data_IF_801696393640
#
_entry.id   IF_801696393640
#
_cell.length_a   1.000
_cell.length_b   1.000
_cell.length_c   1.000
_cell.angle_alpha   90.00
_cell.angle_beta   90.00
_cell.angle_gamma   90.00
#
_symmetry.space_group_name_H-M   'P 1'
#
loop_
_entity.id
_entity.type
_entity.pdbx_description
1 polymer ?
#
# COMPACT_ATOMS: atom_id res chain seq x y z
N UNK A 1 -6.74 -69.11 -66.83
CA UNK A 1 -4.90 -68.86 -67.01
C UNK A 1 -4.57 -67.81 -67.46
N UNK A 2 -3.75 -67.16 -67.45
CA UNK A 2 -3.02 -65.93 -67.70
C UNK A 2 -3.92 -64.24 -67.18
N UNK A 3 -3.19 -63.32 -66.46
CA UNK A 3 -2.04 -63.21 -66.18
C UNK A 3 -2.39 -61.95 -65.61
N UNK A 4 -1.89 -61.60 -64.25
CA UNK A 4 -1.43 -60.46 -63.66
C UNK A 4 -1.47 -58.90 -64.67
N UNK A 5 -1.86 -57.61 -63.87
CA UNK A 5 -1.38 -56.54 -63.55
C UNK A 5 -1.47 -55.76 -62.51
N UNK A 6 -0.60 -55.22 -61.59
CA UNK A 6 -0.87 -54.31 -60.47
C UNK A 6 -0.84 -52.62 -60.88
N UNK A 7 -2.00 -52.37 -60.04
CA UNK A 7 -2.16 -50.75 -60.22
C UNK A 7 -1.67 -50.51 -58.55
N UNK A 8 -0.58 -49.45 -58.62
CA UNK A 8 -0.36 -48.46 -57.23
C UNK A 8 -0.82 -47.01 -58.29
N UNK A 9 -1.61 -46.65 -57.14
CA UNK A 9 -1.27 -44.70 -57.12
C UNK A 9 -2.45 -44.67 -56.02
N UNK A 10 -2.23 -44.08 -54.70
CA UNK A 10 -0.99 -42.58 -54.30
C UNK A 10 -1.67 -41.79 -54.00
N UNK A 11 -2.00 -41.95 -52.50
CA UNK A 11 -3.02 -40.83 -51.67
C UNK A 11 -1.54 -40.09 -50.91
N UNK A 12 -1.26 -39.04 -52.23
CA UNK A 12 -0.46 -37.61 -51.46
C UNK A 12 -1.13 -36.42 -52.18
N UNK A 13 -2.06 -35.91 -51.85
CA UNK A 13 -2.34 -34.93 -52.58
C UNK A 13 -3.17 -33.74 -51.33
N UNK A 14 -3.69 -34.23 -49.59
CA UNK A 14 -4.80 -33.00 -48.98
C UNK A 14 -3.18 -32.94 -47.74
N UNK A 15 -1.95 -33.54 -47.79
CA UNK A 15 -1.24 -33.20 -46.85
C UNK A 15 0.04 -32.48 -47.05
N UNK A 16 0.42 -31.58 -48.46
CA UNK A 16 1.17 -31.03 -48.78
C UNK A 16 0.50 -29.50 -48.80
N UNK A 17 -0.72 -29.70 -48.63
CA UNK A 17 -1.72 -28.31 -48.94
C UNK A 17 -2.22 -27.85 -47.76
N UNK A 18 -1.90 -28.35 -46.66
CA UNK A 18 -2.10 -28.17 -45.10
C UNK A 18 -0.55 -27.73 -44.62
N UNK A 19 0.59 -28.17 -44.77
CA UNK A 19 2.13 -27.86 -44.64
C UNK A 19 2.23 -26.49 -45.25
N UNK A 20 2.13 -26.22 -46.38
CA UNK A 20 1.98 -24.93 -46.73
C UNK A 20 1.23 -23.70 -46.32
N UNK A 21 0.31 -23.94 -46.06
CA UNK A 21 0.05 -22.94 -44.96
C UNK A 21 0.29 -22.77 -43.53
N UNK A 22 0.67 -23.34 -43.40
CA UNK A 22 1.43 -23.41 -42.26
C UNK A 22 2.79 -22.70 -41.93
N UNK A 23 3.58 -23.02 -43.17
CA UNK A 23 4.37 -22.18 -43.23
C UNK A 23 4.54 -20.47 -43.68
N UNK A 24 3.46 -20.20 -44.72
CA UNK A 24 3.21 -18.92 -44.96
C UNK A 24 2.95 -18.37 -43.85
N UNK A 25 2.02 -18.80 -42.74
CA UNK A 25 1.83 -17.99 -41.02
C UNK A 25 3.15 -17.54 -40.71
N UNK A 26 3.58 -18.96 -40.11
CA UNK A 26 5.09 -18.89 -40.06
C UNK A 26 6.12 -17.74 -40.51
N UNK A 27 6.06 -17.15 -41.83
CA UNK A 27 6.92 -16.00 -42.30
C UNK A 27 6.47 -14.67 -42.30
N UNK A 28 4.78 -14.98 -41.58
CA UNK A 28 4.59 -13.25 -41.99
C UNK A 28 4.52 -13.54 -40.38
N UNK A 29 4.23 -14.52 -39.50
CA UNK A 29 4.90 -13.84 -38.01
C UNK A 29 6.47 -13.32 -38.09
N UNK A 30 7.56 -14.06 -38.61
CA UNK A 30 8.87 -13.33 -38.27
C UNK A 30 8.97 -12.06 -39.66
N UNK A 31 8.26 -11.48 -40.34
CA UNK A 31 8.53 -10.50 -41.33
C UNK A 31 7.87 -9.48 -40.37
N UNK A 32 6.73 -9.38 -39.68
CA UNK A 32 6.69 -8.28 -38.16
C UNK A 32 7.40 -8.48 -37.06
N UNK A 33 8.45 -9.15 -37.39
CA UNK A 33 9.76 -8.95 -36.53
C UNK A 33 11.08 -8.38 -36.61
N UNK A 34 10.76 -7.86 -38.25
CA UNK A 34 12.07 -6.90 -38.57
C UNK A 34 11.40 -5.37 -39.13
N UNK A 35 10.43 -4.89 -38.23
CA UNK A 35 10.05 -3.61 -38.79
C UNK A 35 9.55 -2.91 -36.95
N UNK A 36 10.21 -3.58 -36.23
CA UNK A 36 9.80 -2.55 -34.61
C UNK A 36 11.23 -2.22 -33.98
N UNK A 37 12.46 -2.44 -34.97
CA UNK A 37 13.63 -2.14 -34.42
C UNK A 37 14.00 -0.60 -35.22
N UNK A 38 13.65 0.37 -34.50
CA UNK A 38 13.75 1.56 -34.37
C UNK A 38 13.35 2.99 -33.64
N UNK A 39 12.97 2.46 -32.27
CA UNK A 39 12.93 3.48 -31.31
C UNK A 39 13.39 2.98 -30.16
N UNK A 40 15.20 2.99 -29.95
CA UNK A 40 15.50 2.43 -28.51
C UNK A 40 14.77 3.58 -27.85
N UNK A 41 14.05 3.38 -26.96
CA UNK A 41 13.96 3.67 -25.77
C UNK A 41 15.06 3.30 -24.64
N UNK A 42 16.26 3.75 -24.69
CA UNK A 42 17.13 3.46 -23.62
C UNK A 42 16.74 4.10 -22.67
N UNK A 43 16.52 3.26 -21.87
CA UNK A 43 16.31 3.52 -20.02
C UNK A 43 17.91 3.87 -20.13
N UNK A 44 17.86 4.95 -19.61
CA UNK A 44 18.84 5.45 -19.04
C UNK A 44 19.27 4.96 -17.62
N UNK A 45 19.60 3.90 -17.57
CA UNK A 45 19.99 3.53 -16.45
C UNK A 45 20.70 4.82 -15.56
N UNK A 46 19.93 5.19 -15.11
CA UNK A 46 20.61 6.55 -14.33
C UNK A 46 21.54 5.54 -13.34
N UNK A 47 22.87 6.07 -13.84
CA UNK A 47 24.20 5.54 -13.64
C UNK A 47 24.08 6.13 -11.84
N UNK A 48 24.06 5.04 -11.05
CA UNK A 48 24.21 5.10 -9.83
C UNK A 48 25.58 5.45 -9.22
N UNK A 49 25.21 6.97 -8.96
CA UNK A 49 26.76 7.66 -8.23
C UNK A 49 25.80 7.58 -6.92
N UNK A 50 27.40 7.15 -6.52
CA UNK A 50 26.79 7.05 -4.37
C UNK A 50 26.83 8.63 -4.27
N UNK A 51 25.40 9.43 -4.18
CA UNK A 51 25.12 10.41 -3.40
C UNK A 51 25.75 10.30 -2.10
N UNK A 52 26.81 10.94 -1.46
CA UNK A 52 27.02 10.79 -0.43
C UNK A 52 26.03 11.34 0.64
N UNK A 53 24.79 10.52 1.03
CA UNK A 53 24.31 11.06 2.36
C UNK A 53 25.16 11.88 3.59
N UNK A 54 24.94 12.92 3.66
CA UNK A 54 24.98 13.74 5.15
C UNK A 54 24.45 13.57 5.84
N UNK A 55 24.49 12.43 6.27
CA UNK A 55 23.93 12.34 8.03
C UNK A 55 25.21 13.47 8.74
N UNK A 56 24.70 14.27 9.08
CA UNK A 56 24.86 14.84 10.36
C UNK A 56 24.15 14.34 11.36
N UNK A 57 25.58 13.78 12.48
CA UNK A 57 25.24 12.95 13.87
C UNK A 57 25.71 14.31 14.60
N UNK A 58 24.88 14.04 15.93
CA UNK A 58 25.36 15.11 16.49
C UNK A 58 26.73 14.40 17.49
N UNK A 59 27.29 15.66 17.75
CA UNK A 59 29.05 15.91 18.65
C UNK A 59 28.26 14.72 19.60
N UNK A 60 29.17 13.26 19.71
CA UNK A 60 29.75 12.59 20.74
C UNK A 60 30.78 12.41 20.57
N UNK A 61 31.51 12.53 22.24
CA UNK A 61 32.94 12.86 22.45
C UNK A 61 33.86 10.83 21.79
N UNK A 62 34.62 10.96 21.36
CA UNK A 62 35.35 10.03 21.16
C UNK A 62 35.77 9.43 22.55
N UNK A 63 35.33 8.32 22.80
CA UNK A 63 35.70 7.50 23.79
C UNK A 63 35.06 5.64 23.80
N UNK A 64 35.94 5.23 22.52
CA UNK A 64 35.11 3.63 22.87
C UNK A 64 36.55 2.51 22.56
N UNK A 65 36.29 1.50 23.83
CA UNK A 65 36.90 1.04 24.04
C UNK A 65 37.10 -0.27 22.97
N UNK A 66 38.54 -0.56 22.37
CA UNK A 66 38.30 -1.85 21.54
C UNK A 66 37.62 -3.24 22.16
N UNK A 67 37.51 -3.74 21.48
CA UNK A 67 36.87 -5.36 21.59
C UNK A 67 37.86 -5.74 20.97
N UNK A 68 38.13 -7.04 21.50
CA UNK A 68 39.27 -8.42 20.97
C UNK A 68 39.34 -9.15 22.50
N UNK A 69 39.31 -10.14 22.68
CA UNK A 69 38.74 -11.30 23.04
C UNK A 69 37.76 -11.73 24.09
N UNK A 70 37.11 -12.50 23.57
CA UNK A 70 36.35 -13.49 24.43
C UNK A 70 36.14 -14.52 23.07
N UNK A 71 36.65 -15.43 22.78
CA UNK A 71 36.34 -16.75 21.81
C UNK A 71 35.75 -17.90 23.63
N UNK A 72 34.80 -18.71 23.55
CA UNK A 72 34.77 -19.66 24.30
C UNK A 72 33.21 -20.26 24.27
N UNK A 73 32.51 -21.23 23.27
CA UNK A 73 31.62 -22.12 23.38
C UNK A 73 30.60 -22.35 22.59
N UNK A 74 31.06 -23.51 21.44
CA UNK A 74 29.50 -24.08 20.95
C UNK A 74 29.16 -24.28 19.78
N UNK A 75 29.78 -24.03 18.74
CA UNK A 75 29.12 -23.70 16.93
C UNK A 75 27.73 -24.55 16.78
N UNK A 76 26.79 -23.73 16.83
CA UNK A 76 25.62 -24.05 15.35
C UNK A 76 24.62 -22.81 15.17
N UNK A 77 24.69 -22.39 13.74
CA UNK A 77 24.00 -21.33 13.28
C UNK A 77 24.42 -20.01 13.99
N UNK A 78 25.40 -19.65 13.58
CA UNK A 78 25.86 -17.85 13.04
C UNK A 78 26.54 -17.97 11.90
N UNK A 79 25.29 -17.85 10.51
CA UNK A 79 25.44 -17.31 9.22
C UNK A 79 26.26 -15.44 9.84
N UNK A 80 27.79 -15.52 9.10
CA UNK A 80 27.97 -14.40 8.86
C UNK A 80 27.27 -12.98 8.55
N UNK A 81 27.09 -12.10 9.56
CA UNK A 81 26.89 -10.98 9.51
C UNK A 81 27.19 -9.78 8.38
N UNK A 82 26.72 -10.57 7.12
CA UNK A 82 27.02 -9.56 5.96
C UNK A 82 25.64 -8.30 6.26
N UNK A 83 26.62 -7.38 6.73
CA UNK A 83 25.84 -5.79 6.37
C UNK A 83 24.75 -6.08 5.70
N UNK A 84 23.08 -6.04 6.51
CA UNK A 84 21.95 -6.05 5.37
C UNK A 84 21.81 -4.67 5.04
N UNK A 85 21.77 -4.48 3.83
CA UNK A 85 21.03 -3.26 3.03
C UNK A 85 20.51 -2.34 4.36
N UNK A 86 20.90 -1.31 4.73
CA UNK A 86 20.03 -0.05 5.62
C UNK A 86 18.75 -0.31 4.64
N UNK A 87 18.23 -0.68 4.09
CA UNK A 87 16.38 -1.29 3.61
C UNK A 87 15.83 -2.19 4.57
N UNK A 88 16.85 -2.78 5.24
CA UNK A 88 16.32 -4.40 5.96
C UNK A 88 16.34 -3.94 7.47
N UNK A 89 17.24 -3.00 7.75
CA UNK A 89 18.10 -2.57 9.41
C UNK A 89 16.98 -1.93 9.90
N UNK A 90 16.38 -1.44 11.59
CA UNK A 90 16.19 -0.12 11.86
C UNK A 90 16.81 0.62 11.24
N UNK A 91 16.22 2.22 11.13
CA UNK A 91 17.63 3.09 10.95
C UNK A 91 17.65 3.84 12.32
N UNK A 92 18.71 4.59 12.55
CA UNK A 92 18.97 4.97 13.57
C UNK A 92 18.02 6.13 14.11
N UNK A 93 17.49 6.74 15.25
CA UNK A 93 16.52 7.62 15.29
C UNK A 93 16.66 8.43 16.51
N UNK A 94 16.04 9.31 17.35
CA UNK A 94 16.29 9.86 18.45
C UNK A 94 14.98 9.23 19.08
N UNK A 95 15.36 9.15 20.04
CA UNK A 95 14.07 8.64 20.96
C UNK A 95 12.82 9.14 21.02
N UNK A 96 11.60 8.78 21.05
CA UNK A 96 10.42 9.53 21.66
C UNK A 96 10.17 9.13 23.17
N UNK A 97 9.13 9.82 23.54
CA UNK A 97 8.62 9.43 25.26
C UNK A 97 7.56 8.54 24.58
N UNK A 98 6.70 8.07 25.00
CA UNK A 98 5.54 7.18 24.56
C UNK A 98 4.86 6.95 25.58
N UNK A 99 3.37 7.73 25.60
CA UNK A 99 2.24 7.18 26.98
C UNK A 99 1.14 6.20 26.53
N UNK A 100 1.12 5.34 26.86
CA UNK A 100 -0.08 4.20 26.67
C UNK A 100 -1.37 5.14 27.11
N UNK A 101 -2.65 5.03 26.30
CA UNK A 101 -3.81 5.84 25.99
C UNK A 101 -4.66 4.49 26.12
N UNK A 102 -6.14 5.42 26.83
CA UNK A 102 -7.67 4.25 26.85
C UNK A 102 -7.83 3.60 25.39
N UNK A 103 -7.33 1.90 25.59
CA UNK A 103 -6.95 0.50 24.37
C UNK A 103 -8.28 1.53 23.13
N UNK A 104 -8.77 1.39 22.12
CA UNK A 104 -9.90 0.89 20.82
C UNK A 104 -10.93 -0.06 21.64
N UNK A 105 -12.13 0.27 21.55
CA UNK A 105 -13.11 -0.66 22.14
C UNK A 105 -12.80 -2.13 21.58
N UNK A 106 -12.18 -2.53 19.67
CA UNK A 106 -11.63 -3.65 19.26
C UNK A 106 -10.80 -3.24 18.61
N UNK A 107 -9.82 -4.13 18.60
CA UNK A 107 -8.22 -4.54 17.87
C UNK A 107 -9.04 -4.66 16.59
N UNK A 108 -7.84 -3.93 15.15
CA UNK A 108 -8.54 -3.64 14.18
C UNK A 108 -6.87 -3.67 13.37
N UNK A 109 -7.59 -4.50 12.12
CA UNK A 109 -6.09 -4.70 10.61
C UNK A 109 -6.53 -3.88 9.87
N UNK A 110 -5.84 -3.30 8.90
CA UNK A 110 -6.83 -2.62 7.84
C UNK A 110 -8.01 -2.04 8.39
N UNK A 111 -8.13 -1.36 9.56
CA UNK A 111 -9.40 0.00 9.27
C UNK A 111 -8.79 0.54 9.13
N UNK A 112 -9.67 2.20 8.91
CA UNK A 112 -9.48 3.89 8.62
C UNK A 112 -9.90 4.61 9.85
N UNK A 113 -9.20 5.94 9.14
CA UNK A 113 -9.26 6.32 10.44
C UNK A 113 -9.40 7.84 9.48
N UNK A 114 -10.46 8.60 9.94
CA UNK A 114 -10.35 10.12 9.41
C UNK A 114 -10.23 11.24 10.89
N UNK A 115 -9.25 11.93 10.95
CA UNK A 115 -9.74 13.11 12.37
C UNK A 115 -10.12 14.32 11.62
N UNK A 116 -10.99 14.54 12.54
CA UNK A 116 -12.24 16.07 11.95
C UNK A 116 -12.05 16.36 13.81
N UNK A 117 -11.03 17.72 13.76
CA UNK A 117 -11.06 18.90 15.13
C UNK A 117 -10.59 17.60 15.58
N UNK A 118 -11.00 17.72 17.02
CA UNK A 118 -10.64 16.81 18.34
C UNK A 118 -11.15 15.65 18.00
N UNK A 119 -11.40 14.81 16.90
CA UNK A 119 -12.58 13.53 17.05
C UNK A 119 -12.15 13.00 15.77
N UNK A 120 -11.40 11.53 17.03
CA UNK A 120 -10.84 10.58 15.36
C UNK A 120 -11.73 9.23 15.02
N UNK A 121 -12.51 9.30 14.02
CA UNK A 121 -13.55 8.24 13.52
C UNK A 121 -12.40 7.03 12.69
N UNK A 122 -12.94 6.04 13.62
CA UNK A 122 -12.22 5.07 13.40
C UNK A 122 -13.27 4.01 12.81
N UNK A 123 -13.19 3.40 11.11
CA UNK A 123 -13.92 2.53 10.85
C UNK A 123 -13.84 1.11 10.38
N UNK A 124 -14.92 0.20 10.32
CA UNK A 124 -14.80 -1.13 10.79
C UNK A 124 -12.81 -1.21 10.17
N UNK A 125 -12.72 -2.61 9.52
CA UNK A 125 -11.60 -3.64 9.67
C UNK A 125 -11.75 -4.42 10.34
N UNK A 126 -10.54 -5.52 10.06
CA UNK A 126 -10.06 -6.91 10.27
C UNK A 126 -9.89 -7.01 11.94
N UNK A 127 -10.64 -7.72 12.24
CA UNK A 127 -10.73 -8.46 13.72
C UNK A 127 -9.72 -9.48 13.82
N UNK A 128 -9.44 -10.66 12.38
CA UNK A 128 -8.95 -11.90 11.95
C UNK A 128 -9.52 -12.07 10.73
N UNK A 129 -8.53 -12.75 10.25
CA UNK A 129 -9.16 -12.93 8.65
C UNK A 129 -10.38 -13.56 8.40
N UNK A 130 -11.24 -14.20 9.34
CA UNK A 130 -12.36 -14.68 9.57
C UNK A 130 -13.83 -13.56 9.93
N UNK A 131 -13.27 -12.00 10.56
CA UNK A 131 -13.89 -12.02 11.27
C UNK A 131 -13.69 -9.96 11.01
N UNK A 132 -14.45 -9.25 9.96
CA UNK A 132 -14.73 -7.97 10.22
C UNK A 132 -15.30 -6.85 10.65
N UNK A 133 -14.74 -5.79 11.28
CA UNK A 133 -15.81 -5.08 11.95
C UNK A 133 -16.93 -3.90 11.18
N UNK A 134 -18.34 -3.83 11.88
CA UNK A 134 -19.07 -3.26 10.95
C UNK A 134 -19.67 -1.56 11.09
N UNK A 135 -18.75 -1.14 12.03
CA UNK A 135 -19.33 0.06 13.26
C UNK A 135 -18.08 1.03 13.23
N UNK A 136 -18.19 2.22 13.54
CA UNK A 136 -17.75 3.66 13.26
C UNK A 136 -17.02 3.43 15.17
N UNK A 137 -16.31 3.45 15.20
CA UNK A 137 -15.53 3.83 16.92
C UNK A 137 -14.95 5.08 17.05
N UNK A 138 -15.90 6.37 17.63
CA UNK A 138 -14.77 7.84 17.96
C UNK A 138 -14.14 7.99 18.90
N UNK A 139 -12.91 8.37 19.16
CA UNK A 139 -11.59 8.98 19.71
C UNK A 139 -12.09 10.07 19.94
N UNK A 140 -12.48 10.86 21.36
CA UNK A 140 -11.91 12.71 21.36
C UNK A 140 -10.74 12.43 21.92
N UNK A 141 -9.99 13.08 21.56
CA UNK A 141 -8.66 14.05 21.92
C UNK A 141 -8.79 14.79 23.02
N UNK A 142 -9.56 16.04 23.11
CA UNK A 142 -9.84 16.46 24.43
C UNK A 142 -10.02 15.67 25.58
N UNK A 143 -10.56 14.79 25.44
CA UNK A 143 -11.13 14.13 26.60
C UNK A 143 -10.12 12.58 27.01
N UNK A 144 -9.36 12.36 25.93
CA UNK A 144 -8.91 11.37 25.78
C UNK A 144 -9.63 9.94 25.60
N UNK A 145 -10.71 9.75 25.51
CA UNK A 145 -11.66 8.41 25.50
C UNK A 145 -12.23 8.60 24.28
N UNK A 146 -12.64 7.45 24.37
CA UNK A 146 -13.40 6.47 22.92
C UNK A 146 -15.14 7.21 23.93
N UNK A 147 -15.72 7.65 23.25
CA UNK A 147 -17.19 8.40 22.98
C UNK A 147 -18.58 7.51 22.38
N UNK A 148 -17.73 7.20 21.46
CA UNK A 148 -19.34 6.66 20.26
C UNK A 148 -18.86 5.20 19.97
N UNK A 149 -19.91 4.55 19.47
CA UNK A 149 -19.62 3.30 18.72
C UNK A 149 -21.05 3.43 17.72
N UNK A 150 -20.94 2.95 16.48
CA UNK A 150 -22.39 3.45 15.43
C UNK A 150 -22.33 2.50 14.39
N UNK A 151 -23.39 1.84 13.69
CA UNK A 151 -23.07 1.21 12.32
C UNK A 151 -22.51 2.01 11.14
N UNK A 152 -22.20 0.84 10.59
CA UNK A 152 -22.09 1.30 8.87
C UNK A 152 -23.20 1.37 8.16
N UNK A 153 -23.69 1.11 7.06
CA UNK A 153 -24.36 1.27 6.25
C UNK A 153 -24.25 -0.84 5.43
N UNK A 154 -25.13 -1.60 5.90
CA UNK A 154 -24.96 -3.12 5.63
C UNK A 154 -23.67 -3.20 3.91
N UNK A 155 -24.19 -2.21 3.33
CA UNK A 155 -23.80 -2.69 2.09
C UNK A 155 -22.33 -1.84 1.84
N UNK A 156 -21.97 -0.98 2.71
CA UNK A 156 -20.73 -0.50 2.59
C UNK A 156 -19.50 -1.31 3.14
N UNK A 157 -18.25 -1.36 1.99
CA UNK A 157 -17.06 -2.30 2.36
C UNK A 157 -16.53 -1.96 4.47
N UNK A 158 -15.97 -3.13 4.42
CA UNK A 158 -15.34 -3.23 6.15
C UNK A 158 -14.09 -2.55 5.90
N UNK A 159 -13.10 -2.48 4.76
CA UNK A 159 -11.94 -2.36 4.93
C UNK A 159 -11.24 -2.06 3.77
N UNK A 160 -9.54 -2.05 3.67
CA UNK A 160 -9.39 -1.44 2.58
C UNK A 160 -10.07 -0.15 1.67
N UNK A 161 -10.84 0.73 2.70
CA UNK A 161 -11.34 1.64 1.99
C UNK A 161 -11.00 2.76 1.04
N UNK A 162 -11.05 3.80 0.77
CA UNK A 162 -11.37 5.08 0.36
C UNK A 162 -11.44 6.43 1.38
N UNK A 163 -11.22 6.98 1.84
CA UNK A 163 -11.30 7.79 3.13
C UNK A 163 -11.05 9.34 3.19
N UNK A 164 -11.90 10.26 2.79
CA UNK A 164 -11.67 11.42 2.59
C UNK A 164 -12.65 12.41 3.59
N UNK A 165 -12.27 13.70 4.12
CA UNK A 165 -13.32 14.76 4.55
C UNK A 165 -13.42 16.10 4.00
N UNK A 166 -14.27 16.58 4.16
CA UNK A 166 -14.38 17.97 3.96
C UNK A 166 -14.43 19.36 5.28
N UNK A 167 -14.31 18.19 6.42
CA UNK A 167 -14.21 19.06 8.22
C UNK A 167 -15.65 18.65 8.43
N UNK A 168 -15.96 18.27 7.80
CA UNK A 168 -17.80 17.66 8.53
C UNK A 168 -18.40 16.31 8.07
N UNK A 169 -18.44 16.36 6.39
CA UNK A 169 -18.71 15.16 5.82
C UNK A 169 -17.59 14.20 5.71
N UNK A 170 -17.83 12.94 5.86
CA UNK A 170 -16.69 11.59 5.48
C UNK A 170 -17.51 10.91 4.48
N UNK A 171 -16.51 11.25 3.59
CA UNK A 171 -16.68 10.20 2.05
C UNK A 171 -16.07 8.74 2.64
N UNK A 172 -16.66 7.73 2.17
CA UNK A 172 -16.05 6.28 1.95
C UNK A 172 -16.38 5.94 0.48
N UNK A 173 -15.49 6.00 0.09
CA UNK A 173 -15.14 5.45 -1.40
C UNK A 173 -14.37 3.74 -1.41
N UNK A 174 -15.43 2.99 -2.19
CA UNK A 174 -14.65 1.71 -2.27
C UNK A 174 -14.38 0.94 -1.24
N UNK A 175 -13.18 -0.29 -1.30
CA UNK A 175 -13.13 -0.92 -0.52
C UNK A 175 -13.67 -2.50 -0.40
N UNK A 176 -12.77 -3.15 0.53
CA UNK A 176 -13.62 -4.68 0.68
C UNK A 176 -14.58 -4.74 1.49
N UNK A 177 -15.50 -6.03 0.80
CA UNK A 177 -16.22 -6.65 1.94
C UNK A 177 -15.85 -7.51 2.51
N UNK A 178 -16.38 -7.85 3.79
CA UNK A 178 -16.57 -8.97 4.62
C UNK A 178 -14.99 -9.39 4.56
N UNK A 179 -14.63 -10.65 5.43
CA UNK A 179 -13.79 -11.54 5.49
C UNK A 179 -12.74 -11.70 4.62
N UNK A 180 -11.87 -12.59 4.61
CA UNK A 180 -10.83 -13.58 3.86
C UNK A 180 -10.92 -12.25 2.14
N UNK A 181 -10.54 -13.35 1.50
CA UNK A 181 -10.07 -12.04 0.13
C UNK A 181 -10.89 -11.87 -0.48
N UNK A 182 -12.00 -11.51 -0.51
CA UNK A 182 -13.64 -11.32 -0.78
C UNK A 182 -13.47 -10.35 -1.91
N UNK A 183 -14.23 -9.94 -3.08
CA UNK A 183 -14.26 -8.80 -3.95
C UNK A 183 -14.08 -7.28 -3.70
N UNK A 184 -13.75 -5.88 -3.89
CA UNK A 184 -14.13 -4.84 -3.71
C UNK A 184 -15.00 -4.30 -4.37
N UNK A 185 -15.50 -3.32 -3.79
CA UNK A 185 -16.64 -3.19 -4.77
C UNK A 185 -16.66 -1.56 -5.36
N UNK A 186 -17.72 -1.08 -5.65
CA UNK A 186 -16.92 0.41 -6.44
C UNK A 186 -18.30 1.29 -5.54
N UNK A 187 -18.86 0.52 -4.30
CA UNK A 187 -19.90 1.51 -3.93
C UNK A 187 -19.31 2.95 -3.22
N UNK A 188 -20.03 4.18 -2.91
CA UNK A 188 -19.36 5.57 -2.64
C UNK A 188 -20.76 5.92 -1.13
N UNK A 189 -20.10 6.25 0.12
CA UNK A 189 -20.96 6.66 0.56
C UNK A 189 -20.55 7.79 1.52
N UNK A 190 -21.30 8.46 1.89
CA UNK A 190 -20.99 9.58 2.77
C UNK A 190 -21.90 9.90 4.29
N UNK A 191 -21.15 10.50 5.22
CA UNK A 191 -21.58 10.34 6.74
C UNK A 191 -21.59 12.07 6.87
N UNK A 192 -22.94 12.11 7.35
CA UNK A 192 -22.48 13.46 7.98
C UNK A 192 -22.61 13.36 9.94
N UNK A 193 -21.36 13.92 10.00
CA UNK A 193 -21.38 13.82 11.66
C UNK A 193 -21.71 14.13 12.18
N UNK A 194 -22.57 15.01 12.11
CA UNK A 194 -23.37 16.10 13.28
C UNK A 194 -24.43 15.17 13.60
N UNK A 195 -25.09 13.90 12.96
CA UNK A 195 -26.83 13.63 12.59
C UNK A 195 -26.37 12.14 12.50
N UNK A 196 -25.26 11.63 12.88
CA UNK A 196 -24.60 9.82 12.01
C UNK A 196 -25.69 9.50 11.07
N UNK A 197 -25.97 10.02 9.79
CA UNK A 197 -26.60 9.59 8.77
C UNK A 197 -26.19 9.31 7.46
N UNK A 198 -25.82 8.41 7.11
CA UNK A 198 -25.11 8.26 6.30
C UNK A 198 -25.99 8.31 4.77
N UNK A 199 -25.32 8.89 3.71
CA UNK A 199 -26.01 8.59 2.03
C UNK A 199 -25.28 8.06 0.85
N UNK A 200 -25.78 7.24 -0.08
CA UNK A 200 -25.42 6.93 -1.03
C UNK A 200 -24.69 7.99 -2.26
N UNK A 201 -23.58 7.86 -2.58
CA UNK A 201 -23.02 8.54 -3.76
C UNK A 201 -22.89 7.87 -4.88
N UNK A 202 -22.96 8.60 -6.18
CA UNK A 202 -22.08 7.40 -7.68
C UNK A 202 -21.25 6.78 -7.28
N UNK A 203 -21.51 5.61 -7.90
CA UNK A 203 -20.57 4.54 -7.54
C UNK A 203 -19.15 4.68 -8.43
N UNK A 204 -18.11 4.19 -8.20
CA UNK A 204 -16.54 4.29 -9.11
C UNK A 204 -17.14 3.76 -10.58
N UNK A 205 -16.29 4.51 -11.23
CA UNK A 205 -16.33 3.13 -12.84
C UNK A 205 -16.40 2.05 -12.93
N UNK A 206 -15.50 1.57 -11.79
CA UNK A 206 -15.07 0.12 -11.52
C UNK A 206 -14.74 -0.18 -10.33
N UNK A 207 -14.76 -1.10 -9.47
CA UNK A 207 -14.65 -1.68 -8.32
C UNK A 207 -12.76 -1.98 -8.19
N UNK A 208 -12.24 -0.73 -6.49
CA UNK A 208 -11.35 -0.65 -6.39
C UNK A 208 -10.55 -1.22 -4.74
N UNK A 209 -9.64 -1.49 -4.60
CA UNK A 209 -8.90 -2.67 -3.48
C UNK A 209 -7.99 -1.17 -3.17
N UNK A 210 -8.16 -0.49 -2.08
CA UNK A 210 -6.86 0.52 -0.99
C UNK A 210 -6.20 0.94 -1.96
N UNK A 211 -7.30 1.81 -2.47
CA UNK A 211 -6.85 3.21 -3.30
C UNK A 211 -5.94 4.26 -2.70
N UNK A 212 -5.67 5.43 -3.31
CA UNK A 212 -5.06 6.54 -2.81
C UNK A 212 -6.63 7.36 -2.67
N UNK A 213 -7.04 8.35 -1.64
CA UNK A 213 -8.29 8.70 -1.96
C UNK A 213 -8.16 10.26 -1.59
N UNK A 214 -8.42 11.68 -2.08
CA UNK A 214 -8.25 12.26 -0.84
C UNK A 214 -9.15 13.56 -1.36
N UNK A 215 -9.62 14.31 -0.58
CA UNK A 215 -10.55 15.72 -1.07
C UNK A 215 -9.58 16.82 -1.39
N UNK A 216 -9.52 17.34 -2.79
CA UNK A 216 -8.71 18.52 -3.37
C UNK A 216 -9.53 19.14 -4.89
N UNK A 217 -9.52 20.38 -4.30
CA UNK A 217 -9.98 21.26 -5.01
C UNK A 217 -11.41 21.02 -5.53
N UNK A 218 -12.50 20.79 -4.32
CA UNK A 218 -13.79 20.79 -4.09
C UNK A 218 -14.21 19.26 -4.92
N UNK A 219 -13.22 18.25 -4.99
CA UNK A 219 -13.17 17.13 -5.61
C UNK A 219 -13.09 16.05 -4.63
N UNK A 220 -13.42 15.28 -4.45
CA UNK A 220 -12.75 13.24 -4.52
C UNK A 220 -12.12 12.98 -5.23
N UNK A 221 -10.92 13.08 -5.02
CA UNK A 221 -9.54 12.05 -6.03
C UNK A 221 -9.58 10.54 -5.51
N UNK A 222 -9.83 9.52 -6.38
CA UNK A 222 -9.24 8.65 -6.00
C UNK A 222 -8.97 7.82 -7.18
N UNK A 223 -7.13 7.20 -6.70
CA UNK A 223 -6.38 7.07 -7.80
C UNK A 223 -5.52 5.50 -7.27
N UNK A 224 -5.16 5.07 -8.22
CA UNK A 224 -3.83 3.91 -7.88
C UNK A 224 -4.81 2.87 -7.52
N UNK A 225 -4.12 2.19 -6.77
CA UNK A 225 -5.28 0.54 -5.71
C UNK A 225 -4.97 -0.64 -6.84
N UNK A 226 -5.81 -1.28 -6.21
CA UNK A 226 -5.01 -2.51 -6.88
C UNK A 226 -6.76 -2.86 -7.13
N UNK A 227 -7.07 -3.31 -9.07
CA UNK A 227 -8.35 -3.73 -9.70
C UNK A 227 -8.92 -4.72 -8.84
N UNK A 228 -9.45 -5.30 -9.32
CA UNK A 228 -10.86 -6.37 -8.54
C UNK A 228 -10.24 -7.50 -8.45
N UNK A 229 -9.31 -8.04 -9.20
CA UNK A 229 -8.39 -9.50 -8.41
C UNK A 229 -7.32 -8.98 -7.23
N UNK A 230 -7.47 -7.95 -6.74
CA UNK A 230 -6.70 -7.38 -5.86
C UNK A 230 -4.84 -7.45 -5.94
N UNK A 231 -4.53 -7.69 -6.94
CA UNK A 231 -3.21 -7.90 -7.17
C UNK A 231 -2.91 -6.86 -8.27
N UNK A 232 -3.58 -6.78 -9.33
CA UNK A 232 -2.93 -6.00 -10.69
C UNK A 232 -3.05 -4.42 -10.13
N UNK A 233 -2.14 -3.74 -10.22
CA UNK A 233 -2.12 -2.37 -10.16
C UNK A 233 -2.95 -1.70 -11.00
N UNK A 234 -3.71 -0.58 -10.33
CA UNK A 234 -4.70 0.41 -10.84
C UNK A 234 -4.07 1.46 -11.69
N UNK A 235 -4.13 1.90 -12.26
CA UNK A 235 -3.14 3.51 -12.74
C UNK A 235 -4.37 4.31 -12.69
N UNK A 236 -5.81 4.14 -12.75
CA UNK A 236 -6.87 5.65 -13.30
C UNK A 236 -6.85 6.43 -12.04
N UNK A 237 -7.08 7.54 -12.31
CA UNK A 237 -7.70 8.28 -10.82
C UNK A 237 -8.93 8.91 -11.81
N UNK A 238 -9.83 9.19 -10.98
CA UNK A 238 -10.75 9.40 -11.35
C UNK A 238 -11.51 11.05 -9.95
N UNK A 239 -11.87 11.37 -10.48
CA UNK A 239 -13.08 12.33 -9.19
C UNK A 239 -14.24 12.96 -9.53
N UNK A 240 -14.88 13.57 -8.33
CA UNK A 240 -15.76 13.99 -8.40
C UNK A 240 -16.27 15.01 -7.75
N UNK A 241 -16.55 15.74 -7.83
CA UNK A 241 -17.31 17.50 -7.67
C UNK A 241 -18.13 16.42 -5.88
N UNK A 242 -17.77 17.81 -5.04
CA UNK A 242 -18.75 17.25 -4.04
C UNK A 242 -18.56 18.68 -2.79
N UNK A 243 -19.90 19.07 -2.35
CA UNK A 243 -19.88 19.98 -1.35
C UNK A 243 -21.12 19.30 -0.68
N UNK A 244 -21.26 20.31 0.54
CA UNK A 244 -22.31 19.59 1.65
C UNK A 244 -22.62 18.15 1.60
N UNK A 245 -22.00 17.30 1.91
CA UNK A 245 -22.29 15.72 1.44
C UNK A 245 -22.72 15.52 0.53
N UNK A 246 -23.04 16.12 -0.54
CA UNK A 246 -23.31 15.80 -2.11
C UNK A 246 -22.47 15.54 -3.04
N UNK A 247 -22.89 15.17 -4.12
CA UNK A 247 -21.91 15.05 -5.18
C UNK A 247 -22.82 16.19 -5.76
N UNK A 248 -22.05 17.08 -6.64
CA UNK A 248 -22.12 18.04 -8.00
C UNK A 248 -22.48 17.28 -9.11
N UNK A 249 -22.53 16.61 -9.28
CA UNK A 249 -22.08 15.29 -10.54
C UNK A 249 -22.57 14.01 -10.49
N UNK A 250 -23.16 13.81 -11.75
CA UNK A 250 -23.80 12.10 -11.64
C UNK A 250 -22.61 11.05 -11.72
N UNK A 251 -21.84 11.24 -12.62
CA UNK A 251 -20.26 10.32 -12.82
C UNK A 251 -19.29 11.03 -12.72
N UNK A 252 -18.11 10.06 -12.01
CA UNK A 252 -17.06 10.48 -12.03
C UNK A 252 -16.18 10.57 -12.92
N UNK A 253 -15.18 11.90 -13.18
CA UNK A 253 -14.56 12.04 -14.22
C UNK A 253 -13.37 11.36 -13.94
N UNK A 254 -12.60 11.10 -15.20
CA UNK A 254 -11.44 10.71 -15.65
C UNK A 254 -10.37 11.43 -15.39
N UNK A 255 -9.50 11.80 -14.76
CA UNK A 255 -8.25 12.28 -14.34
C UNK A 255 -6.80 12.10 -14.89
N UNK A 256 -5.77 12.80 -15.30
CA UNK A 256 -4.55 12.08 -14.99
C UNK A 256 -3.81 11.08 -14.81
N UNK A 257 -3.59 10.02 -14.62
CA UNK A 257 -3.13 8.86 -14.47
C UNK A 257 -2.30 8.76 -13.35
N UNK A 258 -2.18 7.94 -12.28
CA UNK A 258 -1.27 7.87 -11.01
C UNK A 258 0.13 7.16 -11.74
N UNK A 259 1.55 7.84 -11.99
CA UNK A 259 2.23 7.36 -12.24
C UNK A 259 2.96 6.05 -11.86
N UNK A 260 2.51 5.84 -10.98
CA UNK A 260 2.60 4.07 -10.28
C UNK A 260 1.44 3.74 -9.87
N UNK A 261 0.98 2.58 -10.27
CA UNK A 261 -0.17 2.28 -9.43
C UNK A 261 -0.38 1.00 -8.27
N UNK A 262 -1.09 0.87 -7.61
CA UNK A 262 -1.12 0.06 -6.59
C UNK A 262 -1.39 0.49 -5.55
N UNK A 263 -2.08 -0.46 -4.20
CA UNK A 263 -2.44 -0.48 -3.27
C UNK A 263 -2.18 0.01 -2.10
N UNK A 264 -2.61 0.32 -1.09
CA UNK A 264 -2.02 0.63 0.49
C UNK A 264 -0.95 1.79 0.35
N UNK A 265 -1.19 2.73 -0.26
CA UNK A 265 -0.35 4.27 -0.23
C UNK A 265 -0.88 5.28 0.53
N UNK A 266 -0.37 6.37 0.90
CA UNK A 266 -0.35 7.42 1.72
C UNK A 266 -1.00 9.04 0.77
N UNK A 267 -2.19 9.02 1.06
CA UNK A 267 -2.42 10.28 -0.35
C UNK A 267 -2.63 11.38 0.74
N UNK A 268 -2.24 12.31 0.72
CA UNK A 268 -2.07 13.44 0.73
C UNK A 268 -2.16 14.99 0.79
N UNK A 269 -3.43 15.97 1.02
CA UNK A 269 -3.36 17.25 0.34
C UNK A 269 -2.73 18.13 1.68
N UNK A 270 -1.78 19.08 0.74
CA UNK A 270 -1.11 20.19 1.64
C UNK A 270 -0.77 21.40 0.72
N UNK A 271 -0.93 22.68 0.93
CA UNK A 271 -0.44 23.63 0.50
C UNK A 271 -1.24 23.55 -1.26
N UNK A 272 -2.43 23.00 -1.57
CA UNK A 272 -3.17 22.81 -2.21
C UNK A 272 -1.98 21.46 -4.00
N UNK A 273 -1.92 21.07 -2.96
CA UNK A 273 -0.85 19.91 -4.06
C UNK A 273 -1.48 18.42 -3.44
N UNK A 274 -1.44 17.88 -3.95
CA UNK A 274 -1.92 16.12 -3.65
C UNK A 274 -0.58 15.20 -3.76
N UNK A 275 0.01 14.80 -2.80
CA UNK A 275 0.87 13.63 -3.07
C UNK A 275 0.48 12.63 -2.37
N UNK A 276 1.01 11.55 -3.26
CA UNK A 276 0.97 10.07 -2.90
C UNK A 276 1.89 9.75 -2.85
N UNK A 277 2.16 8.44 -1.64
CA UNK A 277 3.66 8.27 -1.13
C UNK A 277 3.30 6.76 -0.90
N UNK A 278 4.30 6.11 -1.08
CA UNK A 278 4.71 4.87 -1.09
C UNK A 278 3.81 3.48 -1.79
N UNK A 279 3.15 2.71 -0.84
CA UNK A 279 2.54 1.73 -1.15
C UNK A 279 3.09 0.09 -1.62
N UNK A 280 2.62 -0.39 -2.33
CA UNK A 280 2.54 -1.71 -3.11
C UNK A 280 2.51 -2.35 -4.59
N UNK A 281 2.61 -3.30 -5.24
CA UNK A 281 2.64 -3.72 -6.47
C UNK A 281 1.01 -4.09 -6.55
N UNK A 282 0.55 -4.50 -5.31
CA UNK A 282 -0.46 -5.59 -5.21
C UNK A 282 -0.46 -6.28 -4.28
N UNK A 283 -1.55 -7.12 -3.76
CA UNK A 283 -2.08 -7.91 -2.46
C UNK A 283 -2.46 -9.44 -2.96
N UNK A 284 -2.38 -10.28 -2.02
CA UNK A 284 -3.35 -11.47 -2.21
C UNK A 284 -4.72 -11.87 -2.78
N UNK A 285 -4.18 -12.87 -4.03
CA UNK A 285 -6.07 -12.83 -5.02
C UNK A 285 -6.54 -14.25 -3.86
N UNK A 286 -7.83 -14.00 -4.33
CA UNK A 286 -8.99 -15.38 -3.97
C UNK A 286 -7.99 -16.67 -4.64
N UNK A 287 -8.39 -17.86 -3.65
CA UNK A 287 -8.18 -19.39 -4.45
C UNK A 287 -9.34 -19.23 -5.38
N UNK A 288 -9.06 -19.46 -6.54
CA UNK A 288 -10.21 -19.55 -7.54
C UNK A 288 -11.48 -20.57 -6.80
N UNK A 289 -12.54 -20.33 -6.75
CA UNK A 289 -13.42 -21.55 -6.80
C UNK A 289 -13.68 -21.88 -5.46
N UNK A 290 -12.97 -20.89 -4.51
CA UNK A 290 -12.80 -20.90 -2.69
C UNK A 290 -14.66 -20.18 -2.13
N UNK A 291 -15.35 -21.16 -1.77
CA UNK A 291 -16.63 -20.35 -1.63
C UNK A 291 -16.55 -19.14 -0.42
N UNK A 292 -15.89 -19.05 0.38
CA UNK A 292 -15.54 -17.93 1.23
C UNK A 292 -13.77 -16.71 1.06
N UNK A 293 -13.63 -17.47 -0.42
CA UNK A 293 -12.64 -16.75 -0.85
C UNK A 293 -11.24 -16.56 -0.23
N UNK A 294 -11.04 -18.03 -0.26
CA UNK A 294 -10.01 -17.84 0.80
C UNK A 294 -8.48 -17.39 0.29
N UNK A 295 -7.94 -16.79 1.15
CA UNK A 295 -6.51 -16.14 0.43
C UNK A 295 -5.23 -16.75 -0.50
N UNK A 296 -5.21 -16.62 -1.32
CA UNK A 296 -4.14 -17.79 -2.33
C UNK A 296 -3.10 -16.67 -1.93
N UNK A 297 -1.69 -17.11 -0.86
CA UNK A 297 -0.24 -16.95 -0.72
C UNK A 297 0.74 -17.29 -1.81
N UNK A 298 0.25 -18.22 -2.82
CA UNK A 298 0.89 -18.78 -3.91
C UNK A 298 0.21 -18.67 -5.27
N UNK A 299 0.67 -18.23 -6.22
CA UNK A 299 -0.12 -18.02 -7.30
C UNK A 299 -0.46 -18.99 -8.59
N UNK A 300 0.30 -20.46 -7.61
CA UNK A 300 0.47 -21.60 -8.57
C UNK A 300 -1.17 -22.12 -8.60
N UNK A 301 -2.10 -21.51 -8.11
CA UNK A 301 -3.10 -22.25 -8.55
C UNK A 301 -3.91 -21.09 -9.76
N UNK A 302 -3.03 -20.35 -10.57
CA UNK A 302 -3.88 -19.21 -11.44
C UNK A 302 -2.94 -19.58 -12.72
N UNK A 303 -1.76 -20.27 -12.60
CA UNK A 303 -1.31 -20.42 -13.79
C UNK A 303 -0.75 -22.63 -13.94
N UNK A 304 -1.70 -23.07 -13.87
CA UNK A 304 -1.79 -24.28 -14.44
C UNK A 304 -1.16 -24.56 -15.81
N UNK A 305 0.14 -24.39 -16.35
CA UNK A 305 0.68 -24.49 -17.35
C UNK A 305 1.92 -23.49 -18.24
N UNK A 306 2.34 -22.76 -16.92
CA UNK A 306 3.69 -21.93 -17.13
C UNK A 306 4.64 -22.62 -15.99
N UNK A 307 6.18 -22.74 -16.98
CA UNK A 307 7.19 -23.63 -16.49
C UNK A 307 7.70 -22.98 -15.05
N UNK A 308 7.75 -23.86 -13.66
CA UNK A 308 8.25 -23.07 -12.84
C UNK A 308 9.59 -22.73 -12.41
N UNK A 309 10.41 -22.63 -13.34
CA UNK A 309 11.96 -22.26 -13.69
C UNK A 309 11.33 -20.60 -13.36
N UNK A 310 10.31 -20.20 -14.23
CA UNK A 310 9.74 -18.22 -14.29
C UNK A 310 9.00 -18.33 -12.63
N UNK A 311 8.68 -19.21 -11.82
CA UNK A 311 7.98 -18.90 -10.44
C UNK A 311 8.90 -18.50 -9.35
N UNK A 312 9.98 -19.07 -9.36
CA UNK A 312 11.03 -18.77 -8.73
C UNK A 312 11.31 -17.41 -8.59
N UNK A 313 11.54 -16.76 -9.86
CA UNK A 313 12.29 -15.37 -9.80
C UNK A 313 11.24 -14.11 -10.12
N UNK A 314 10.07 -14.73 -10.04
CA UNK A 314 9.15 -13.89 -10.24
C UNK A 314 7.95 -13.99 -9.03
N UNK A 315 7.63 -12.95 -7.84
CA UNK A 315 7.81 -11.46 -7.77
C UNK A 315 7.78 -11.71 -6.26
N UNK A 316 8.84 -11.03 -5.83
CA UNK A 316 8.46 -10.22 -4.65
C UNK A 316 7.73 -9.50 -4.36
N UNK A 317 6.51 -9.43 -3.05
CA UNK A 317 5.62 -7.88 -3.06
C UNK A 317 6.67 -6.83 -3.07
N UNK A 318 6.90 -6.46 -4.68
CA UNK A 318 7.45 -4.88 -4.14
C UNK A 318 6.62 -3.82 -3.53
N UNK A 319 7.56 -3.23 -2.13
CA UNK A 319 7.20 -2.16 -1.57
C UNK A 319 7.59 -1.15 -2.48
N UNK A 320 7.15 0.26 -2.03
CA UNK A 320 7.59 1.55 -2.65
C UNK A 320 8.34 2.37 -1.83
N UNK A 321 8.96 2.90 -2.58
CA UNK A 321 9.61 4.32 -1.58
C UNK A 321 9.07 5.73 -2.23
N UNK A 322 8.58 5.52 -3.87
CA UNK A 322 7.93 6.72 -4.92
C UNK A 322 7.27 8.02 -4.18
N UNK A 323 7.73 9.13 -4.28
CA UNK A 323 6.64 9.89 -3.57
C UNK A 323 6.25 10.61 -5.15
N UNK A 324 5.22 11.11 -5.20
CA UNK A 324 4.49 11.95 -6.68
C UNK A 324 3.63 12.64 -6.32
N UNK A 325 3.30 14.07 -6.58
CA UNK A 325 2.94 15.21 -6.25
C UNK A 325 1.88 15.23 -7.46
N UNK A 326 1.09 15.86 -7.17
CA UNK A 326 0.26 16.76 -8.47
C UNK A 326 -0.22 17.85 -7.80
N UNK A 327 0.44 18.95 -8.79
CA UNK A 327 -0.25 20.43 -8.68
C UNK A 327 -1.16 20.83 -9.63
N UNK A 328 -1.41 21.82 -9.71
CA UNK A 328 -2.36 22.99 -9.85
C UNK A 328 -2.05 22.56 -11.67
N UNK A 329 -0.70 22.28 -12.41
CA UNK A 329 -0.68 21.98 -13.38
C UNK A 329 -1.32 20.87 -13.84
N UNK A 330 -1.66 20.08 -13.49
CA UNK A 330 -2.36 18.61 -13.58
C UNK A 330 -0.94 17.84 -14.41
N UNK A 331 -0.25 18.17 -13.61
CA UNK A 331 1.25 17.06 -14.15
C UNK A 331 2.15 16.47 -12.81
N UNK A 332 2.17 14.91 -12.54
CA UNK A 332 3.05 14.29 -11.47
C UNK A 332 4.37 14.67 -11.84
N UNK A 333 4.97 15.20 -10.24
CA UNK A 333 6.42 15.60 -10.70
C UNK A 333 6.83 14.03 -9.54
N UNK A 334 8.06 13.89 -9.74
CA UNK A 334 8.59 12.74 -8.69
C UNK A 334 9.40 13.81 -7.83
N UNK A 335 9.11 13.42 -6.33
CA UNK A 335 10.14 13.89 -5.27
C UNK A 335 10.71 13.01 -4.65
N UNK A 336 11.90 13.56 -4.27
CA UNK A 336 12.47 12.33 -2.93
C UNK A 336 11.90 11.66 -2.35
N UNK A 337 12.82 9.93 -2.61
CA UNK A 337 11.67 9.09 -2.07
C UNK A 337 12.11 8.77 -0.69
N UNK A 338 11.27 8.23 -0.21
CA UNK A 338 11.28 7.61 1.48
C UNK A 338 12.69 7.03 1.66
N UNK A 339 13.07 7.08 2.73
CA UNK A 339 14.41 6.55 2.98
C UNK A 339 14.04 5.05 3.36
N UNK A 340 13.15 4.68 3.33
CA UNK A 340 12.59 3.29 3.18
C UNK A 340 11.56 3.06 2.38
N UNK A 341 11.45 2.05 1.59
CA UNK A 341 10.06 1.52 1.14
C UNK A 341 8.92 1.34 2.09
N UNK A 342 7.77 1.79 1.37
CA UNK A 342 7.21 1.56 2.92
C UNK A 342 5.54 1.11 2.32
N UNK A 343 4.18 0.63 2.62
CA UNK A 343 3.12 1.06 2.75
C UNK A 343 2.19 0.61 4.12
N UNK A 344 0.89 0.13 3.34
CA UNK A 344 0.00 -0.02 4.64
C UNK A 344 0.14 1.16 5.48
N UNK A 345 0.14 2.72 4.98
CA UNK A 345 0.26 3.65 5.34
C UNK A 345 -0.66 4.41 5.17
N UNK A 346 -2.12 4.05 4.36
CA UNK A 346 -3.29 5.08 4.03
C UNK A 346 -3.63 5.90 4.81
N UNK A 347 -3.84 5.34 6.50
CA UNK A 347 -4.56 6.46 7.82
C UNK A 347 -3.09 6.57 8.69
N UNK A 348 -1.95 6.58 8.35
CA UNK A 348 -0.51 6.36 9.28
C UNK A 348 -0.14 7.31 8.93
N UNK A 349 -0.15 8.86 8.82
CA UNK A 349 0.11 10.31 8.79
C UNK A 349 -0.78 11.29 9.19
N UNK A 350 0.15 12.14 9.73
CA UNK A 350 -0.50 13.52 10.21
C UNK A 350 0.63 14.23 9.30
N UNK A 351 -0.48 15.86 9.56
CA UNK A 351 0.44 17.10 8.86
C UNK A 351 0.39 17.64 10.57
N UNK A 352 2.36 18.07 10.24
CA UNK A 352 2.53 19.00 11.51
C UNK A 352 3.40 19.79 10.97
N UNK A 353 3.37 21.24 11.45
CA UNK A 353 3.90 22.53 10.73
C UNK A 353 4.99 22.12 9.64
N UNK A 354 4.37 22.36 8.12
CA UNK A 354 4.45 21.89 7.42
C UNK A 354 5.14 20.80 7.02
N UNK A 355 5.34 19.44 7.31
CA UNK A 355 6.12 18.46 7.60
C UNK A 355 4.21 17.20 7.29
N UNK A 356 4.80 15.84 6.44
CA UNK A 356 3.94 15.36 6.84
C UNK A 356 5.18 13.59 7.66
N UNK A 357 4.10 13.53 8.37
CA UNK A 357 4.12 12.71 9.42
C UNK A 357 3.86 11.21 9.60
N UNK A 358 4.89 10.29 8.96
CA UNK A 358 4.79 8.93 9.09
C UNK A 358 4.85 8.08 10.37
N UNK A 359 4.20 7.29 10.87
CA UNK A 359 3.56 6.21 11.84
C UNK A 359 3.90 4.76 11.53
N UNK A 360 5.28 4.12 11.53
CA UNK A 360 4.93 2.72 10.66
C UNK A 360 4.38 2.54 9.78
N UNK A 361 3.96 1.33 9.22
CA UNK A 361 3.61 0.61 7.77
C UNK A 361 4.86 -0.66 7.46
N UNK A 362 4.79 -1.15 6.42
CA UNK A 362 5.57 -2.73 6.66
C UNK A 362 6.39 -2.05 5.22
N UNK A 363 7.47 -2.75 5.03
CA UNK A 363 8.57 -3.08 3.98
C UNK A 363 8.81 -4.21 2.88
N UNK A 364 9.70 -3.98 2.02
CA UNK A 364 10.38 -5.41 1.47
C UNK A 364 10.31 -6.27 2.65
N UNK A 365 10.06 -7.55 1.87
CA UNK A 365 10.35 -8.60 2.53
C UNK A 365 11.59 -9.12 2.74
N UNK A 366 11.99 -9.68 4.17
CA UNK A 366 13.63 -9.88 4.17
C UNK A 366 14.50 -10.75 3.17
N UNK A 367 15.46 -10.55 2.72
CA UNK A 367 15.88 -10.80 1.45
C UNK A 367 16.59 -12.39 1.82
N UNK A 368 16.74 -12.64 2.84
CA UNK A 368 16.99 -13.88 2.95
C UNK A 368 15.81 -15.06 3.49
N UNK A 369 15.27 -14.43 4.64
CA UNK A 369 14.14 -15.90 5.29
C UNK A 369 12.86 -15.13 4.60
N UNK A 370 12.57 -14.42 3.77
CA UNK A 370 11.52 -14.01 3.02
C UNK A 370 10.04 -13.23 3.65
N UNK A 371 10.13 -13.47 5.43
CA UNK A 371 9.13 -12.89 5.87
C UNK A 371 8.94 -11.61 5.61
N UNK A 372 7.95 -11.14 5.98
CA UNK A 372 7.40 -9.71 6.01
C UNK A 372 8.29 -9.19 7.52
N UNK A 373 8.77 -7.47 7.25
CA UNK A 373 9.58 -6.27 7.92
C UNK A 373 8.37 -5.74 8.21
N UNK A 374 7.91 -5.41 9.58
CA UNK A 374 7.27 -4.16 9.98
C UNK A 374 7.88 -2.99 10.01
N UNK A 375 7.52 -1.51 10.10
CA UNK A 375 8.36 -0.32 10.17
C UNK A 375 7.47 0.12 11.45
N UNK A 376 8.71 0.78 12.14
CA UNK A 376 8.62 0.98 13.65
C UNK A 376 9.35 2.66 12.87
N UNK A 377 9.53 3.14 12.60
CA UNK A 377 10.09 4.39 12.51
C UNK A 377 9.23 5.44 12.09
N UNK A 378 9.17 6.63 12.48
CA UNK A 378 8.50 7.50 12.22
C UNK A 378 9.28 8.94 11.34
N UNK A 379 8.61 8.48 10.05
CA UNK A 379 9.39 9.35 9.13
C UNK A 379 8.64 11.06 9.43
N UNK A 380 9.40 11.91 8.86
CA UNK A 380 9.14 13.19 8.21
C UNK A 380 9.18 13.39 7.07
N UNK A 381 8.49 14.12 6.24
CA UNK A 381 8.86 14.60 5.11
C UNK A 381 8.14 15.90 5.44
N UNK A 382 9.73 17.02 5.32
CA UNK A 382 9.83 18.62 5.19
C UNK A 382 9.61 19.07 4.07
N UNK A 383 8.22 19.91 3.81
CA UNK A 383 7.59 20.30 2.67
C UNK A 383 8.14 21.97 2.35
N UNK A 384 9.21 22.33 3.17
CA UNK A 384 9.61 23.31 2.41
C UNK A 384 11.09 23.01 1.74
N UNK A 385 11.48 21.87 2.80
CA UNK A 385 12.92 21.28 1.82
C UNK A 385 12.96 20.34 0.83
N UNK A 386 11.54 19.62 1.13
CA UNK A 386 11.53 18.40 0.33
C UNK A 386 12.66 17.53 0.61
N UNK A 387 13.18 17.33 1.99
CA UNK A 387 13.88 15.76 2.42
C UNK A 387 13.20 15.14 3.52
N UNK A 388 13.67 14.22 3.57
CA UNK A 388 13.22 12.95 4.66
C UNK A 388 14.10 13.25 5.78
N UNK A 389 13.51 12.40 6.91
CA UNK A 389 14.16 12.31 8.29
C UNK A 389 13.22 11.53 8.93
N UNK A 390 14.24 10.54 10.16
CA UNK A 390 13.58 9.49 10.84
C UNK A 390 13.75 10.39 12.59
N UNK A 391 12.25 10.93 12.67
CA UNK A 391 12.63 11.95 13.70
C UNK A 391 12.06 10.75 15.19
N UNK A 392 11.95 9.72 14.98
CA UNK A 392 11.46 8.65 16.04
C UNK A 392 11.44 7.47 15.81
N UNK A 393 11.06 6.66 16.97
CA UNK A 393 11.01 5.05 17.02
C UNK A 393 9.36 5.00 17.38
N UNK A 394 8.27 4.30 17.33
CA UNK A 394 7.21 3.61 17.76
C UNK A 394 7.60 2.94 19.05
N UNK A 395 7.10 2.77 20.16
CA UNK A 395 6.74 1.84 21.01
C UNK A 395 7.17 -0.24 20.33
N UNK A 396 6.72 -0.53 19.31
CA UNK A 396 6.61 -1.29 18.78
C UNK A 396 6.49 -0.77 17.06
N UNK A 397 7.11 -1.83 16.38
CA UNK A 397 6.64 -1.59 14.78
C UNK A 397 5.41 -2.44 14.40
N UNK A 398 4.73 -1.63 14.15
CA UNK A 398 3.24 -2.07 13.17
C UNK A 398 3.10 -1.54 11.58
N UNK A 399 1.92 -2.31 10.67
CA UNK A 399 1.72 -1.92 9.79
C UNK A 399 -0.01 -1.15 10.27
N UNK A 400 -0.48 -0.68 9.33
CA UNK A 400 -2.14 0.06 9.37
C UNK A 400 -2.32 0.42 10.37
N UNK A 401 -1.78 0.90 10.87
CA UNK A 401 -1.60 2.46 12.59
C UNK A 401 -2.38 3.31 11.62
N UNK A 402 -3.34 3.95 12.75
CA UNK A 402 -4.56 4.86 12.61
C UNK A 402 -3.91 5.93 13.19
N UNK A 403 -3.42 6.94 12.77
CA UNK A 403 -2.49 8.33 13.24
C UNK A 403 -3.49 9.40 13.39
N UNK A 404 -3.46 10.01 14.28
CA UNK A 404 -3.95 11.06 14.62
C UNK A 404 -3.13 12.78 15.18
N UNK A 405 -3.54 13.69 15.29
CA UNK A 405 -2.27 15.05 15.89
C UNK A 405 -3.76 15.75 16.63
N UNK A 406 -3.25 16.29 17.84
CA UNK A 406 -4.04 16.94 18.86
C UNK A 406 -3.00 17.54 19.40
N UNK A 407 -3.13 18.75 19.46
CA UNK A 407 -2.33 19.82 20.62
C UNK A 407 -1.13 19.41 21.21
N UNK A 408 -0.14 19.63 20.12
CA UNK A 408 1.40 18.95 20.19
C UNK A 408 1.27 17.27 20.35
N UNK A 409 0.54 16.63 20.32
CA UNK A 409 0.61 15.33 20.62
C UNK A 409 -0.07 14.09 19.37
N UNK A 410 1.49 14.09 18.95
CA UNK A 410 0.97 12.92 17.59
C UNK A 410 0.37 11.20 18.46
N UNK A 411 -0.55 11.06 17.95
CA UNK A 411 -1.41 9.71 18.31
C UNK A 411 -1.00 8.33 17.44
N UNK A 412 -0.73 7.05 17.75
CA UNK A 412 -1.60 6.45 16.94
C UNK A 412 -2.31 5.19 17.59
N UNK A 413 -3.28 4.19 17.05
CA UNK A 413 -4.01 3.24 17.20
C UNK A 413 -3.59 2.22 16.24
N UNK A 414 -4.37 0.90 16.71
CA UNK A 414 -4.66 0.08 15.96
C UNK A 414 -3.02 -0.57 15.32
N UNK A 415 -3.70 -2.12 13.94
CA UNK A 415 -2.65 -2.19 13.48
C UNK A 415 -2.34 -3.69 13.97
N UNK A 416 -1.18 -4.29 13.05
CA UNK A 416 -0.91 -5.57 13.62
C UNK A 416 0.58 -4.71 14.04
N UNK A 417 0.82 -5.70 15.00
CA UNK A 417 2.27 -5.50 15.50
C UNK A 417 3.08 -6.87 15.20
N UNK A 418 4.55 -6.11 15.41
CA UNK A 418 5.53 -7.19 15.45
C UNK A 418 5.27 -8.38 16.53
N UNK A 419 6.70 -9.55 16.38
CA UNK A 419 6.59 -10.35 17.73
C UNK A 419 8.00 -10.06 18.14
N UNK A 420 8.36 -8.74 18.68
CA UNK A 420 9.42 -7.77 19.26
C UNK A 420 10.68 -7.60 18.50
N UNK A 421 11.54 -6.77 18.90
CA UNK A 421 12.88 -6.28 18.29
C UNK A 421 13.42 -7.04 17.65
N UNK A 422 13.74 -8.53 17.80
CA UNK A 422 14.76 -9.60 17.03
C UNK A 422 13.56 -9.93 15.88
N UNK A 423 12.10 -9.37 15.93
CA UNK A 423 11.67 -10.57 15.18
C UNK A 423 10.81 -9.94 14.37
N UNK A 424 11.12 -9.07 13.43
CA UNK A 424 10.02 -8.08 12.54
C UNK A 424 8.42 -8.21 12.09
N UNK A 425 8.10 -9.62 12.26
CA UNK A 425 6.81 -10.49 11.85
C UNK A 425 6.15 -10.29 12.31
N UNK A 426 4.85 -9.91 11.82
CA UNK A 426 3.23 -9.97 12.28
C UNK A 426 2.76 -10.76 13.09
N UNK A 427 2.34 -10.38 14.21
CA UNK A 427 2.03 -11.44 15.36
C UNK A 427 0.66 -10.97 15.30
N UNK A 428 0.48 -10.00 16.72
CA UNK A 428 -0.89 -9.46 17.21
C UNK A 428 -1.98 -8.50 16.68
N UNK A 429 -3.13 -8.63 15.94
CA UNK A 429 -3.84 -7.32 15.78
C UNK A 429 -4.36 -6.80 17.47
N UNK A 430 -3.95 -5.45 17.71
CA UNK A 430 -3.81 -4.86 18.59
C UNK A 430 -4.91 -3.37 18.65
N UNK A 431 -5.18 -2.58 19.57
CA UNK A 431 -6.51 -2.32 19.46
C UNK A 431 -5.59 -0.89 20.85
N UNK A 432 -4.20 -1.33 21.22
CA UNK A 432 -3.80 -0.37 21.85
C UNK A 432 -3.46 1.17 21.22
N UNK A 433 -3.34 1.97 22.34
CA UNK A 433 -3.89 3.44 21.57
C UNK A 433 -2.58 3.77 22.36
N UNK A 434 -1.18 5.10 21.57
CA UNK A 434 -0.14 5.50 22.05
C UNK A 434 -0.06 7.12 22.18
N UNK A 435 0.51 7.65 22.89
CA UNK A 435 0.51 8.84 21.93
C UNK A 435 2.01 9.58 22.42
N UNK A 436 2.69 10.42 21.91
CA UNK A 436 3.85 11.24 22.12
C UNK A 436 3.91 12.61 21.94
N UNK A 437 4.79 13.41 22.50
CA UNK A 437 4.42 14.95 22.44
C UNK A 437 5.40 15.43 21.03
N UNK A 438 4.96 16.26 20.18
CA UNK A 438 5.50 15.88 19.05
C UNK A 438 5.90 17.52 18.43
N UNK A 439 7.29 18.38 18.67
CA UNK A 439 7.91 19.25 18.27
C UNK A 439 8.35 19.34 16.98
N UNK A 440 8.03 20.08 16.10
CA UNK A 440 8.68 20.31 14.94
C UNK A 440 9.19 21.51 15.12
N UNK A 441 10.59 21.64 14.79
CA UNK A 441 11.34 23.65 14.52
C UNK A 441 10.63 23.32 12.87
N UNK A 442 10.11 25.10 12.68
CA UNK A 442 9.72 25.69 11.65
C UNK A 442 10.72 25.71 10.51
#
# INVERSE_FOLDING_TARGET
MVRSTTAKHGFAKPIIILLSFVALIAISLTRDFHSASSSAYLSRAATWSPQKYHIVPPNVSNDSPKIADVVGGSNRDRYPERALSMTYADLPAPALIWEQMPSAPVPRLDGYSIQINDSLFVFAGYANLDHVHSHVDVYNFSTNTWTESFAIPKDMANSHLGVATDGRYIYIVTGQYGPQCRGPTATTFVLDTQNRKWESLPPLPAPRYAPATQLWKGRLHVMGGSKENRHTPGIDHWSLAVANGKALEKQWRKEVPIPRGGPHRACIVVDDRLYVIGGQEGDFMAKPGSPIFKCSRRLESYLKGFSLLLFLYLWPKVVYGDVYMLDESTKWKALPSMPKPDSHIECSWVIVNNSIVIVGGTTEKHPVTKRMILVGEVFQFNLNTLTWSVIGKMPYRAKTTLAGFWDGWLYFTSGQRDRGPDNPQPRKVVGDMWRTKLKLLH
#
